data_IF_864808805969
#
_entry.id   IF_864808805969
#
_cell.length_a   1.000
_cell.length_b   1.000
_cell.length_c   1.000
_cell.angle_alpha   90.00
_cell.angle_beta   90.00
_cell.angle_gamma   90.00
#
_symmetry.space_group_name_H-M   'P 1'
#
loop_
_entity.id
_entity.type
_entity.pdbx_description
1 polymer ?
#
# COMPACT_ATOMS: atom_id res chain seq x y z
N UNK A 1 -3.00 -5.55 -110.79
CA UNK A 1 -2.45 -4.32 -109.88
C UNK A 1 -3.63 -3.79 -109.10
N UNK A 2 -3.26 -4.36 -108.12
CA UNK A 2 -3.55 -3.60 -106.55
C UNK A 2 -2.62 -3.71 -105.64
N UNK A 3 -2.45 -2.99 -105.01
CA UNK A 3 -1.42 -2.64 -103.20
C UNK A 3 -2.57 -3.06 -102.22
N UNK A 4 -2.59 -4.62 -101.44
CA UNK A 4 -2.93 -4.63 -100.64
C UNK A 4 -2.15 -3.45 -99.62
N UNK A 5 -3.22 -2.60 -98.31
CA UNK A 5 -2.47 -2.05 -97.16
C UNK A 5 -3.12 -2.81 -96.08
N UNK A 6 -2.22 -3.20 -95.74
CA UNK A 6 -2.41 -4.30 -93.83
C UNK A 6 -2.51 -2.91 -93.41
N UNK A 7 -3.33 -2.78 -92.07
CA UNK A 7 -3.66 -2.35 -90.67
C UNK A 7 -3.01 -3.20 -89.67
N UNK A 8 -1.79 -2.47 -88.85
CA UNK A 8 -1.37 -2.70 -88.21
C UNK A 8 -2.24 -2.47 -86.54
N UNK A 9 -2.92 -3.47 -85.98
CA UNK A 9 -3.68 -3.35 -84.69
C UNK A 9 -2.27 -2.89 -83.90
N UNK A 10 -2.64 -2.17 -83.21
CA UNK A 10 -1.90 -1.86 -81.61
C UNK A 10 -2.49 -2.17 -80.85
N UNK A 11 -1.87 -3.42 -80.09
CA UNK A 11 -2.61 -3.85 -78.66
C UNK A 11 -1.81 -3.46 -77.14
N UNK A 12 -2.76 -2.47 -77.12
CA UNK A 12 -2.09 -1.86 -75.54
C UNK A 12 -2.14 -2.38 -74.35
N UNK A 13 -1.61 -3.10 -74.07
CA UNK A 13 -1.91 -3.92 -72.78
C UNK A 13 -2.02 -2.76 -71.64
N UNK A 14 -2.80 -2.41 -70.82
CA UNK A 14 -2.88 -1.95 -69.55
C UNK A 14 -2.70 -2.88 -68.61
N UNK A 15 -1.84 -2.81 -67.72
CA UNK A 15 -1.22 -3.14 -66.87
C UNK A 15 -1.42 -2.85 -65.55
N UNK A 16 -2.59 -3.12 -64.66
CA UNK A 16 -3.39 -2.99 -63.55
C UNK A 16 -2.54 -2.71 -62.61
N UNK A 17 -1.60 -1.79 -61.54
CA UNK A 17 -0.79 -1.81 -60.69
C UNK A 17 -1.78 -2.06 -59.71
N UNK A 18 -2.17 -3.51 -59.03
CA UNK A 18 -2.50 -3.36 -57.22
C UNK A 18 -1.98 -2.95 -56.20
N UNK A 19 -2.39 -1.72 -56.09
CA UNK A 19 -1.46 -1.06 -54.56
C UNK A 19 -2.23 -2.09 -53.51
N UNK A 20 -1.49 -2.98 -52.90
CA UNK A 20 -1.33 -3.36 -51.48
C UNK A 20 -0.92 -2.57 -50.61
N UNK A 21 -2.12 -1.49 -50.13
CA UNK A 21 -1.69 -0.70 -48.64
C UNK A 21 -1.90 -1.90 -47.57
N UNK A 22 -0.32 -2.34 -47.68
CA UNK A 22 -0.02 -2.71 -46.08
C UNK A 22 -0.58 -2.21 -45.00
N UNK A 23 -1.34 -2.46 -44.14
CA UNK A 23 -1.47 -1.77 -42.99
C UNK A 23 0.03 -2.36 -42.25
N UNK A 24 0.29 -1.06 -41.82
CA UNK A 24 1.23 -1.24 -40.96
C UNK A 24 0.85 -1.65 -39.51
N UNK A 25 1.53 -2.66 -38.96
CA UNK A 25 1.24 -3.19 -37.43
C UNK A 25 1.09 -2.18 -36.69
N UNK A 26 0.05 -1.98 -35.71
CA UNK A 26 0.14 -1.12 -34.92
C UNK A 26 0.94 -1.19 -33.79
N UNK A 27 2.16 0.12 -33.40
CA UNK A 27 3.14 -0.33 -32.62
C UNK A 27 2.44 -0.71 -31.20
N UNK A 28 2.47 -1.77 -30.68
CA UNK A 28 2.44 -1.98 -29.17
C UNK A 28 2.38 -0.64 -28.42
N UNK A 29 1.91 -0.27 -27.93
CA UNK A 29 2.24 0.97 -27.25
C UNK A 29 2.71 0.08 -26.09
N UNK A 30 3.72 1.17 -25.54
CA UNK A 30 4.69 0.84 -24.23
C UNK A 30 3.71 0.78 -23.25
N UNK A 31 4.19 -0.14 -22.09
CA UNK A 31 2.85 0.00 -21.27
C UNK A 31 3.44 0.92 -20.30
N UNK A 32 2.08 1.92 -20.22
CA UNK A 32 2.06 2.61 -19.08
C UNK A 32 3.06 2.46 -17.94
N UNK A 33 3.68 3.34 -17.57
CA UNK A 33 4.82 3.06 -16.71
C UNK A 33 4.26 3.10 -15.11
N UNK A 34 2.98 3.51 -15.15
CA UNK A 34 2.22 3.89 -13.91
C UNK A 34 1.04 2.74 -14.03
N UNK A 35 0.60 2.29 -12.58
CA UNK A 35 -0.57 1.35 -12.47
C UNK A 35 -1.89 1.92 -13.19
N UNK A 36 -2.70 0.66 -13.53
CA UNK A 36 -4.19 1.26 -14.02
C UNK A 36 -5.44 0.93 -12.78
N UNK A 37 -4.96 0.14 -12.07
CA UNK A 37 -5.60 -0.38 -10.81
C UNK A 37 -4.73 -0.18 -9.52
N UNK A 38 -5.37 0.11 -8.19
CA UNK A 38 -4.80 0.02 -6.77
C UNK A 38 -5.62 -0.71 -5.65
N UNK A 39 -5.16 -1.66 -5.32
CA UNK A 39 -5.26 -1.38 -3.97
C UNK A 39 -4.65 -1.30 -2.75
N UNK A 40 -5.42 -1.41 -1.51
CA UNK A 40 -4.62 -0.97 -0.09
C UNK A 40 -5.16 -2.26 0.84
N UNK A 41 -4.53 -2.95 1.30
CA UNK A 41 -4.14 -3.93 2.18
C UNK A 41 -3.69 -3.41 3.61
N UNK A 42 -3.93 -4.47 4.57
CA UNK A 42 -3.90 -3.71 6.16
C UNK A 42 -4.55 -3.41 6.79
N UNK A 43 -5.03 -2.89 8.01
CA UNK A 43 -5.84 -2.45 9.12
C UNK A 43 -6.13 -0.81 9.36
N UNK A 44 -6.62 -0.64 10.40
CA UNK A 44 -7.68 0.98 10.52
C UNK A 44 -6.37 1.90 9.76
N UNK A 45 -5.18 2.06 9.76
CA UNK A 45 -4.37 3.09 8.96
C UNK A 45 -4.15 2.82 7.76
N UNK A 46 -4.46 1.96 7.10
CA UNK A 46 -4.82 2.02 5.73
C UNK A 46 -6.78 1.99 5.44
N UNK A 47 -7.31 1.91 6.37
CA UNK A 47 -8.93 2.24 6.27
C UNK A 47 -8.63 3.69 6.50
N UNK A 48 -7.52 4.33 6.79
CA UNK A 48 -8.20 6.12 7.14
C UNK A 48 -8.91 6.01 8.50
N UNK A 49 -9.18 5.40 9.40
CA UNK A 49 -9.54 5.26 10.79
C UNK A 49 -9.49 7.08 11.62
N UNK A 50 -10.39 7.26 12.12
CA UNK A 50 -10.21 8.67 12.61
C UNK A 50 -9.83 9.40 12.09
N UNK A 51 -9.58 9.45 10.31
CA UNK A 51 -8.78 10.62 9.57
C UNK A 51 -9.76 11.68 8.89
N UNK A 52 -11.39 11.32 8.99
CA UNK A 52 -12.53 12.26 9.05
C UNK A 52 -12.75 13.03 10.66
N UNK A 53 -11.83 12.42 11.13
CA UNK A 53 -12.59 13.48 12.75
C UNK A 53 -13.44 13.16 13.15
N UNK A 54 -13.93 11.34 13.43
CA UNK A 54 -14.51 10.45 14.41
C UNK A 54 -13.91 8.95 14.05
N UNK A 55 -15.21 8.77 14.83
CA UNK A 55 -14.80 6.95 15.26
C UNK A 55 -15.09 6.15 14.59
N UNK A 56 -14.57 5.86 12.98
CA UNK A 56 -15.13 5.51 11.57
C UNK A 56 -13.54 5.59 11.03
N UNK A 57 -14.20 4.39 9.84
CA UNK A 57 -13.29 4.40 8.54
C UNK A 57 -13.55 5.38 8.08
N UNK A 58 -11.98 6.04 7.58
CA UNK A 58 -12.51 7.08 6.24
C UNK A 58 -11.72 6.82 5.10
N UNK A 59 -11.84 6.27 4.14
CA UNK A 59 -11.56 5.02 2.98
C UNK A 59 -10.81 6.41 2.07
N UNK A 60 -11.56 7.25 1.99
CA UNK A 60 -11.04 8.81 1.09
C UNK A 60 -10.02 9.72 1.71
N UNK A 61 -9.79 9.12 3.06
CA UNK A 61 -8.23 9.90 3.82
C UNK A 61 -7.35 8.85 3.63
N UNK A 62 -7.55 7.72 2.97
CA UNK A 62 -6.43 6.85 3.15
C UNK A 62 -4.99 7.16 2.43
N UNK A 63 -4.08 6.76 3.10
CA UNK A 63 -2.68 7.22 2.73
C UNK A 63 -2.74 6.55 1.37
N UNK A 64 -3.24 5.50 1.02
CA UNK A 64 -3.04 4.30 -0.24
C UNK A 64 -3.98 4.47 -1.57
N UNK A 65 -5.32 4.13 -0.66
CA UNK A 65 -6.43 4.52 -1.91
C UNK A 65 -7.80 5.64 -1.88
N UNK A 66 -6.92 6.76 -1.05
CA UNK A 66 -7.83 7.84 -0.59
C UNK A 66 -7.59 8.86 -2.04
N UNK A 67 -8.99 9.41 -1.98
CA UNK A 67 -9.47 10.17 -2.85
C UNK A 67 -9.45 12.00 -2.75
N UNK A 68 -9.40 12.11 -1.61
CA UNK A 68 -9.28 13.52 -0.50
C UNK A 68 -7.74 14.36 -1.21
N UNK A 69 -8.04 15.35 -1.65
CA UNK A 69 -7.12 16.19 -1.46
C UNK A 69 -5.97 16.64 -0.42
N UNK A 70 -7.16 16.09 1.13
CA UNK A 70 -6.14 16.79 1.96
C UNK A 70 -5.41 15.67 2.40
N UNK A 71 -5.40 14.62 2.18
CA UNK A 71 -4.25 13.40 1.93
C UNK A 71 -3.16 13.38 1.17
N UNK A 72 -4.06 13.50 -0.19
CA UNK A 72 -3.41 12.90 -1.37
C UNK A 72 -2.41 12.14 -1.72
N UNK A 73 -3.10 10.80 -1.24
CA UNK A 73 -2.73 9.18 -1.06
C UNK A 73 -2.07 8.75 -2.45
N UNK A 74 -1.98 7.61 -2.21
CA UNK A 74 -1.19 6.97 -3.57
C UNK A 74 -1.98 6.58 -4.81
N UNK A 75 -3.43 6.73 -4.37
CA UNK A 75 -4.53 6.51 -5.84
C UNK A 75 -4.09 7.86 -6.43
N UNK A 76 -4.46 9.11 -5.81
CA UNK A 76 -4.78 10.27 -6.40
C UNK A 76 -3.59 10.97 -6.78
N UNK A 77 -2.30 10.54 -6.64
CA UNK A 77 -0.94 11.04 -7.29
C UNK A 77 -1.09 10.21 -8.50
N UNK A 78 -1.25 9.04 -8.62
CA UNK A 78 -1.09 7.95 -9.64
C UNK A 78 -2.18 8.53 -10.79
N UNK A 79 -3.37 9.00 -10.19
CA UNK A 79 -4.77 9.70 -11.26
C UNK A 79 -3.83 10.53 -11.97
N UNK A 80 -2.76 11.36 -11.85
CA UNK A 80 -2.29 12.56 -11.94
C UNK A 80 -0.84 11.80 -13.54
N UNK A 81 -0.55 10.63 -13.11
CA UNK A 81 0.37 10.20 -14.09
C UNK A 81 -0.66 9.16 -15.31
N UNK A 82 -1.40 8.54 -14.51
CA UNK A 82 -2.35 7.25 -15.27
C UNK A 82 -3.68 7.42 -14.95
N UNK A 83 -4.34 8.32 -15.87
CA UNK A 83 -6.21 8.60 -15.36
C UNK A 83 -6.47 7.29 -15.57
N UNK A 84 -6.37 5.85 -16.47
CA UNK A 84 -7.11 5.10 -16.10
C UNK A 84 -7.08 4.21 -15.17
N UNK A 85 -6.50 4.45 -13.90
CA UNK A 85 -6.94 3.97 -12.63
C UNK A 85 -7.85 4.93 -11.90
N UNK A 86 -8.89 5.25 -13.02
CA UNK A 86 -9.60 6.59 -11.87
C UNK A 86 -10.76 5.29 -11.71
N UNK A 87 -11.89 5.30 -11.12
CA UNK A 87 -12.58 4.40 -10.37
C UNK A 87 -12.02 3.05 -9.90
N UNK A 88 -10.97 2.62 -10.59
CA UNK A 88 -9.85 1.26 -10.15
C UNK A 88 -9.26 1.41 -8.99
N UNK A 89 -10.10 1.51 -7.63
CA UNK A 89 -9.24 1.40 -6.76
C UNK A 89 -9.77 0.58 -5.20
N UNK A 90 -9.53 0.25 -4.81
CA UNK A 90 -9.43 -1.24 -3.50
C UNK A 90 -8.87 -0.75 -2.23
N UNK A 91 -10.34 -1.04 -1.49
CA UNK A 91 -9.71 -1.32 0.43
C UNK A 91 -10.09 -2.14 0.85
N UNK A 92 -9.00 -3.05 0.49
CA UNK A 92 -9.27 -4.46 0.96
C UNK A 92 -8.33 -4.43 2.74
N UNK A 93 -8.34 -3.74 3.20
CA UNK A 93 -7.52 -3.42 4.74
C UNK A 93 -9.19 -3.10 5.88
N UNK A 94 -9.05 -3.85 6.92
CA UNK A 94 -10.15 -3.93 7.69
C UNK A 94 -8.95 -3.62 9.02
N UNK A 95 -9.83 -2.74 9.73
CA UNK A 95 -10.06 -2.27 10.98
C UNK A 95 -9.64 -3.39 12.04
N UNK A 96 -8.57 -3.09 12.43
CA UNK A 96 -8.60 -4.33 14.08
C UNK A 96 -7.55 -5.63 13.37
N UNK A 97 -7.96 -5.61 11.82
CA UNK A 97 -6.75 -6.71 11.39
C UNK A 97 -5.48 -6.84 11.76
N UNK A 98 -5.14 -8.12 11.86
CA UNK A 98 -3.56 -8.51 12.36
C UNK A 98 -2.89 -8.97 10.95
N UNK A 99 -1.90 -9.84 10.88
CA UNK A 99 -1.40 -10.22 10.17
C UNK A 99 -2.47 -11.74 9.81
N UNK A 100 -3.10 -12.45 10.44
CA UNK A 100 -3.37 -13.31 9.95
C UNK A 100 -5.18 -13.51 9.04
N UNK A 101 -5.37 -12.19 8.88
CA UNK A 101 -6.25 -11.40 8.10
C UNK A 101 -6.15 -11.33 6.82
N UNK A 102 -4.64 -10.72 6.53
CA UNK A 102 -3.84 -10.74 5.42
C UNK A 102 -4.09 -11.65 4.36
N UNK A 103 -4.30 -12.97 5.06
CA UNK A 103 -4.16 -14.02 3.73
C UNK A 103 -6.12 -13.44 2.69
N UNK A 104 -7.35 -13.57 3.81
CA UNK A 104 -8.39 -12.77 3.12
C UNK A 104 -8.44 -11.74 2.60
N UNK A 105 -7.86 -10.62 2.54
CA UNK A 105 -7.69 -9.46 1.63
C UNK A 105 -6.68 -9.82 0.50
N UNK A 106 -5.92 -10.63 0.70
CA UNK A 106 -4.95 -10.78 -0.69
C UNK A 106 -5.92 -11.77 -1.85
N UNK A 107 -6.66 -12.65 -0.79
CA UNK A 107 -7.74 -13.16 -2.07
C UNK A 107 -8.44 -12.91 -2.62
N UNK A 108 -9.09 -11.57 -1.97
CA UNK A 108 -9.77 -10.44 -2.14
C UNK A 108 -9.30 -9.87 -3.31
N UNK A 109 -7.97 -9.04 -3.19
CA UNK A 109 -6.94 -8.47 -4.43
C UNK A 109 -6.86 -9.17 -5.77
N UNK A 110 -6.60 -10.71 -5.46
CA UNK A 110 -6.51 -11.68 -6.69
C UNK A 110 -8.15 -11.45 -7.73
N UNK A 111 -9.04 -11.57 -6.91
CA UNK A 111 -10.15 -11.39 -7.77
C UNK A 111 -10.18 -9.82 -8.48
N UNK A 112 -9.64 -8.74 -7.83
CA UNK A 112 -10.03 -7.75 -8.65
C UNK A 112 -9.07 -7.30 -9.58
N UNK A 113 -7.69 -8.43 -9.70
CA UNK A 113 -6.83 -8.13 -10.52
C UNK A 113 -6.19 -7.08 -10.80
N UNK A 114 -6.05 -6.09 -9.55
CA UNK A 114 -4.92 -5.30 -9.66
C UNK A 114 -3.72 -5.54 -9.93
N UNK A 115 -3.27 -3.73 -10.15
CA UNK A 115 -1.94 -3.79 -11.50
C UNK A 115 -0.66 -3.40 -10.06
N UNK A 116 -1.22 -3.04 -8.98
CA UNK A 116 -0.56 -1.76 -7.76
C UNK A 116 -0.66 -2.24 -6.90
N UNK A 117 -0.68 -2.49 -5.35
CA UNK A 117 -1.03 -2.90 -3.93
C UNK A 117 -0.20 -2.44 -2.73
N UNK A 118 -0.54 -2.04 -2.28
CA UNK A 118 -0.02 -1.47 -0.61
C UNK A 118 0.00 -2.18 -0.08
N UNK A 119 0.71 -2.31 1.04
CA UNK A 119 0.80 -3.39 2.46
C UNK A 119 1.36 -2.87 3.84
N UNK A 120 0.28 -2.51 4.46
CA UNK A 120 0.29 -1.89 5.86
C UNK A 120 -0.10 -2.88 6.78
N UNK A 121 0.71 -3.35 7.89
CA UNK A 121 -0.07 -4.15 8.36
C UNK A 121 1.06 -4.93 10.19
N UNK A 122 0.64 -5.11 10.77
CA UNK A 122 1.38 -5.45 11.73
C UNK A 122 1.17 -4.91 13.32
N UNK A 123 0.67 -3.74 13.35
CA UNK A 123 0.27 -2.82 14.54
C UNK A 123 -0.27 -3.50 16.00
N UNK A 124 -1.64 -4.32 14.86
CA UNK A 124 -2.67 -5.08 15.81
C UNK A 124 -2.01 -6.14 16.29
N UNK A 125 -1.18 -7.05 15.51
CA UNK A 125 -0.11 -7.92 16.22
C UNK A 125 0.97 -7.75 17.30
N UNK A 126 1.36 -6.45 17.29
CA UNK A 126 1.73 -5.46 18.70
C UNK A 126 1.35 -5.01 19.67
N UNK A 127 -0.25 -4.65 19.24
CA UNK A 127 -0.64 -4.31 20.44
C UNK A 127 -1.87 -5.17 20.87
N UNK A 128 -1.66 -6.08 21.76
CA UNK A 128 -2.10 -6.41 22.31
C UNK A 128 -2.41 -6.22 24.10
N UNK A 129 -3.76 -7.19 24.72
CA UNK A 129 -3.32 -7.04 25.94
C UNK A 129 -2.60 -7.11 26.83
N UNK A 130 -1.29 -7.63 26.95
CA UNK A 130 -0.18 -7.95 27.20
C UNK A 130 1.18 -8.21 26.62
N UNK A 131 2.32 -8.14 27.23
CA UNK A 131 3.44 -8.15 25.81
C UNK A 131 3.45 -9.79 25.59
N UNK A 132 2.54 -10.72 26.36
CA UNK A 132 2.64 -11.85 26.01
C UNK A 132 1.55 -12.60 25.31
N UNK A 133 0.42 -11.55 24.71
CA UNK A 133 -0.62 -11.78 23.96
C UNK A 133 0.14 -10.94 22.56
N UNK A 134 1.04 -10.45 21.86
CA UNK A 134 1.39 -10.44 20.99
C UNK A 134 1.60 -11.48 20.13
N UNK A 135 1.36 -11.58 18.71
CA UNK A 135 1.99 -12.26 17.89
C UNK A 135 3.42 -12.40 17.91
N UNK A 136 3.56 -14.10 17.73
CA UNK A 136 5.24 -14.18 17.59
C UNK A 136 6.10 -14.21 16.29
N UNK A 137 7.27 -13.42 16.21
CA UNK A 137 8.01 -13.46 15.13
C UNK A 137 7.48 -14.68 14.26
N UNK A 138 7.65 -15.83 14.31
CA UNK A 138 7.23 -16.88 13.53
C UNK A 138 5.89 -17.20 13.00
N UNK A 139 5.33 -16.71 13.78
CA UNK A 139 3.83 -16.53 13.61
C UNK A 139 3.33 -15.85 12.42
N UNK A 140 3.84 -14.54 12.67
CA UNK A 140 3.93 -12.90 12.06
C UNK A 140 4.30 -13.52 10.59
N UNK A 141 5.57 -13.86 10.50
CA UNK A 141 6.34 -14.58 9.42
C UNK A 141 5.33 -15.64 8.40
N UNK A 142 4.82 -16.60 9.26
CA UNK A 142 4.05 -17.13 8.36
C UNK A 142 2.36 -16.97 7.98
N UNK A 143 2.33 -15.98 8.29
CA UNK A 143 0.94 -15.02 7.90
C UNK A 143 1.34 -14.42 6.37
N UNK A 144 2.14 -13.64 6.83
CA UNK A 144 2.75 -12.85 5.45
C UNK A 144 3.36 -13.44 4.38
N UNK A 145 4.09 -14.92 4.59
CA UNK A 145 4.24 -15.74 3.35
C UNK A 145 3.35 -16.20 2.98
N UNK A 146 1.94 -16.72 3.71
CA UNK A 146 1.14 -17.21 2.91
C UNK A 146 -0.14 -16.13 2.18
N UNK A 147 0.17 -15.22 3.08
CA UNK A 147 -0.64 -14.07 1.77
C UNK A 147 0.47 -13.21 0.61
N UNK A 148 1.64 -13.35 0.42
CA UNK A 148 2.27 -12.56 -0.30
C UNK A 148 2.42 -14.14 -1.36
N UNK A 149 2.62 -15.73 -1.05
CA UNK A 149 2.07 -16.77 -2.25
C UNK A 149 0.85 -16.98 -3.00
N UNK A 150 -0.05 -16.53 -2.35
CA UNK A 150 -1.26 -16.28 -2.48
C UNK A 150 -1.47 -15.14 -3.82
N UNK A 151 -1.18 -13.90 -3.53
CA UNK A 151 -0.79 -12.77 -4.38
C UNK A 151 0.48 -13.27 -5.47
N UNK A 152 1.53 -13.71 -5.11
CA UNK A 152 2.18 -14.47 -6.13
C UNK A 152 1.62 -15.08 -7.37
N UNK A 153 0.25 -16.12 -6.94
CA UNK A 153 -0.02 -17.10 -7.68
C UNK A 153 -1.01 -16.57 -8.54
N UNK A 154 -1.72 -15.34 -7.89
CA UNK A 154 -2.87 -14.68 -8.42
C UNK A 154 -2.61 -13.89 -9.45
N UNK A 155 -1.80 -12.64 -8.97
CA UNK A 155 -1.15 -11.87 -9.75
C UNK A 155 0.21 -11.97 -9.88
N UNK A 156 0.83 -12.32 -10.27
CA UNK A 156 2.30 -12.56 -10.77
C UNK A 156 2.81 -10.99 -11.42
N UNK A 157 2.33 -10.65 -12.05
CA UNK A 157 3.20 -9.00 -12.23
C UNK A 157 2.43 -8.23 -11.50
N UNK A 158 1.50 -7.99 -10.66
CA UNK A 158 1.30 -7.10 -10.04
C UNK A 158 2.33 -6.59 -9.14
N UNK A 159 2.39 -5.07 -9.07
CA UNK A 159 3.38 -4.71 -8.14
C UNK A 159 2.78 -4.31 -7.12
N UNK A 160 3.66 -4.75 -5.47
CA UNK A 160 3.86 -4.79 -4.20
C UNK A 160 4.69 -3.69 -3.81
N UNK A 161 3.99 -2.60 -3.42
CA UNK A 161 4.57 -2.17 -1.88
C UNK A 161 4.55 -2.08 -0.50
N UNK A 162 5.43 -2.72 0.14
CA UNK A 162 4.89 -2.89 1.38
C UNK A 162 5.76 -1.64 2.09
N UNK A 163 4.87 -1.09 3.09
CA UNK A 163 5.08 0.21 3.84
C UNK A 163 6.03 -0.78 5.12
N UNK A 164 6.63 -0.17 6.18
CA UNK A 164 7.18 -0.69 7.67
C UNK A 164 5.84 -0.48 8.32
N UNK A 165 5.64 -0.79 9.66
CA UNK A 165 4.66 -0.74 10.78
C UNK A 165 5.65 0.69 11.11
N UNK A 166 4.73 1.47 11.84
CA UNK A 166 5.20 2.89 12.56
C UNK A 166 5.62 2.74 13.71
N UNK A 167 6.69 3.16 14.46
CA UNK A 167 7.15 3.01 15.38
C UNK A 167 6.20 3.17 16.93
N UNK A 168 5.39 2.59 17.82
CA UNK A 168 4.64 2.67 18.37
C UNK A 168 5.12 2.99 19.74
N UNK A 169 6.52 3.15 19.67
CA UNK A 169 7.00 3.59 20.84
C UNK A 169 7.54 5.31 20.56
N UNK A 170 7.79 5.74 19.68
CA UNK A 170 7.36 6.97 18.90
C UNK A 170 5.79 7.89 19.46
N UNK A 171 4.77 6.80 19.31
CA UNK A 171 3.69 7.33 19.65
C UNK A 171 3.39 7.55 21.09
N UNK A 172 3.80 6.38 21.64
CA UNK A 172 4.02 6.86 23.05
C UNK A 172 4.83 8.25 23.73
N UNK A 173 5.82 8.42 23.42
CA UNK A 173 6.51 9.87 23.46
C UNK A 173 6.18 10.61 22.99
N UNK A 174 5.34 11.12 22.06
CA UNK A 174 4.98 12.36 21.71
C UNK A 174 3.43 12.80 22.17
N UNK A 175 2.92 11.65 23.03
CA UNK A 175 1.39 12.06 23.54
C UNK A 175 1.18 11.50 25.43
N UNK A 176 2.56 10.97 25.84
CA UNK A 176 3.04 10.44 27.22
C UNK A 176 2.80 11.88 28.12
N UNK A 177 2.78 12.71 27.70
CA UNK A 177 2.73 14.08 28.54
C UNK A 177 1.32 14.68 28.92
N UNK A 178 0.41 14.17 27.86
CA UNK A 178 -0.88 14.92 27.65
C UNK A 178 -1.95 14.00 28.46
N UNK A 179 -1.86 14.22 29.58
CA UNK A 179 -3.36 13.65 30.58
C UNK A 179 -4.56 12.86 30.10
N UNK A 180 -4.97 13.94 28.93
CA UNK A 180 -5.90 13.60 28.25
C UNK A 180 -5.65 12.21 27.09
N UNK A 181 -4.75 12.00 26.61
CA UNK A 181 -3.88 10.93 25.77
C UNK A 181 -4.11 9.72 27.06
N UNK A 182 -3.55 9.83 28.14
CA UNK A 182 -3.29 8.42 29.11
C UNK A 182 -4.11 8.36 29.30
N UNK A 183 -5.58 9.50 29.77
CA UNK A 183 -6.30 8.63 30.37
C UNK A 183 -7.39 7.99 29.27
N UNK A 184 -7.33 8.17 27.89
CA UNK A 184 -8.51 7.51 26.56
C UNK A 184 -7.42 6.45 26.60
N UNK A 185 -6.48 6.33 26.86
CA UNK A 185 -5.46 4.84 26.49
C UNK A 185 -5.88 4.12 27.72
N UNK A 186 -6.08 4.08 29.21
CA UNK A 186 -6.70 3.14 30.37
C UNK A 186 -7.60 2.97 30.05
N UNK A 187 -8.87 4.14 29.46
CA UNK A 187 -9.91 3.99 29.80
C UNK A 187 -10.88 2.93 28.41
N UNK A 188 -10.02 3.87 27.21
CA UNK A 188 -10.61 2.77 26.18
C UNK A 188 -9.78 1.41 26.04
N UNK A 189 -8.69 0.80 26.92
CA UNK A 189 -7.87 -0.24 26.93
C UNK A 189 -6.91 -0.33 25.60
N UNK A 190 -6.44 1.17 25.19
CA UNK A 190 -6.08 0.99 23.40
C UNK A 190 -4.39 0.33 24.02
N UNK A 191 -3.86 -0.58 23.07
CA UNK A 191 -2.65 -0.85 22.68
C UNK A 191 -2.38 -1.11 24.09
N UNK A 192 -2.70 -2.07 25.29
CA UNK A 192 -1.90 -2.40 26.62
C UNK A 192 -0.59 -2.95 26.71
N UNK A 193 0.03 -3.60 25.76
CA UNK A 193 1.18 -4.11 25.69
C UNK A 193 2.19 -3.10 25.52
N UNK A 194 1.79 -1.80 24.74
CA UNK A 194 2.70 -0.67 24.69
C UNK A 194 2.72 0.39 25.88
N UNK A 195 0.94 0.94 25.73
CA UNK A 195 0.54 2.04 26.11
C UNK A 195 -0.34 1.80 28.03
N UNK A 196 0.07 0.67 28.39
CA UNK A 196 -0.38 0.51 29.77
C UNK A 196 0.36 1.11 31.02
N UNK A 197 0.05 1.87 31.78
CA UNK A 197 0.65 2.82 32.92
C UNK A 197 1.42 3.66 32.28
N UNK A 198 0.80 4.55 31.29
CA UNK A 198 1.87 5.42 30.15
C UNK A 198 2.69 6.34 31.21
N UNK A 199 2.34 6.61 32.04
CA UNK A 199 2.77 7.82 33.38
C UNK A 199 4.23 7.14 33.82
N UNK A 200 4.04 5.91 33.61
CA UNK A 200 5.35 5.06 34.69
C UNK A 200 6.42 5.19 33.81
N UNK A 201 7.77 5.71 34.49
CA UNK A 201 9.05 5.43 34.39
C UNK A 201 9.48 4.43 34.98
N UNK A 202 8.75 3.70 35.70
CA UNK A 202 9.95 2.35 36.18
C UNK A 202 10.20 1.51 34.85
N UNK A 203 10.99 0.74 35.79
CA UNK A 203 12.39 0.08 34.86
C UNK A 203 11.25 -1.36 33.83
N UNK A 204 10.29 -1.82 34.67
CA UNK A 204 9.48 -2.88 34.36
C UNK A 204 8.54 -2.34 33.29
N UNK A 205 8.08 -1.05 33.13
CA UNK A 205 7.00 -0.20 32.23
C UNK A 205 7.65 0.40 31.01
N UNK A 206 9.32 0.28 31.20
CA UNK A 206 9.96 0.59 30.29
C UNK A 206 10.94 -0.18 29.15
N UNK A 207 11.04 -1.33 30.13
CA UNK A 207 11.31 -2.49 29.35
C UNK A 207 10.30 -3.30 28.51
N UNK A 208 8.97 -3.43 28.79
CA UNK A 208 7.69 -3.54 27.73
C UNK A 208 7.78 -3.48 26.96
N UNK A 209 7.61 -1.84 27.09
CA UNK A 209 7.70 -0.75 25.77
C UNK A 209 9.11 -0.98 25.00
N UNK A 210 10.29 -1.35 25.30
CA UNK A 210 11.29 -1.58 24.15
C UNK A 210 10.97 -2.81 24.11
N UNK A 211 10.41 -4.16 24.44
CA UNK A 211 9.96 -5.25 24.44
C UNK A 211 9.20 -5.24 23.13
N UNK A 212 7.88 -4.51 23.14
CA UNK A 212 6.93 -4.29 21.60
C UNK A 212 7.60 -3.63 20.70
N UNK A 213 8.79 -2.57 21.02
CA UNK A 213 9.18 -1.98 19.99
C UNK A 213 10.12 -2.91 19.28
N UNK A 214 10.81 -3.63 20.00
CA UNK A 214 11.82 -4.64 19.27
C UNK A 214 10.88 -5.96 18.65
N UNK A 215 9.40 -6.58 18.99
CA UNK A 215 8.66 -7.06 18.30
C UNK A 215 8.39 -6.27 16.47
N UNK A 216 7.68 -5.01 17.06
CA UNK A 216 7.91 -3.96 15.36
C UNK A 216 9.24 -4.32 14.57
N UNK A 217 10.17 -4.41 15.39
CA UNK A 217 11.30 -4.37 14.38
C UNK A 217 11.61 -5.50 13.79
N UNK A 218 11.14 -6.87 14.66
CA UNK A 218 11.16 -8.07 14.33
C UNK A 218 10.26 -8.03 12.63
N UNK A 219 9.20 -7.48 13.33
CA UNK A 219 8.23 -7.97 11.76
C UNK A 219 8.53 -7.26 10.72
N UNK A 220 9.08 -5.55 10.93
CA UNK A 220 9.31 -5.12 9.99
C UNK A 220 10.75 -5.98 8.97
N UNK A 221 11.65 -6.61 9.42
CA UNK A 221 12.75 -7.48 8.90
C UNK A 221 12.12 -8.69 8.49
N UNK A 222 10.50 -9.34 9.04
CA UNK A 222 10.13 -10.43 8.49
C UNK A 222 9.06 -9.75 7.24
N UNK A 223 8.86 -8.32 7.29
CA UNK A 223 8.33 -7.77 5.68
C UNK A 223 9.26 -7.68 4.82
N UNK A 224 10.87 -7.23 5.21
CA UNK A 224 11.56 -6.44 4.10
C UNK A 224 12.07 -7.88 3.65
N UNK A 225 12.36 -8.78 4.51
CA UNK A 225 13.05 -10.39 4.09
C UNK A 225 11.73 -11.28 2.85
N UNK A 226 10.75 -11.12 3.54
CA UNK A 226 9.58 -11.84 2.34
C UNK A 226 9.39 -11.11 1.30
N UNK A 227 9.32 -9.66 1.16
CA UNK A 227 9.60 -8.81 0.06
C UNK A 227 10.40 -8.90 -0.86
N UNK A 228 11.76 -9.11 -0.15
CA UNK A 228 13.31 -9.19 -0.87
C UNK A 228 12.97 -11.00 -1.62
N UNK A 229 12.59 -12.00 -1.20
CA UNK A 229 12.58 -13.14 -1.79
C UNK A 229 11.31 -12.89 -2.64
N UNK A 230 10.28 -12.13 -2.69
CA UNK A 230 9.22 -12.35 -4.00
C UNK A 230 10.07 -11.75 -4.84
N UNK A 231 10.89 -10.72 -5.14
CA UNK A 231 11.33 -10.64 -6.24
C UNK A 231 11.14 -9.42 -6.52
N UNK A 232 11.56 -8.89 -8.02
CA UNK A 232 11.56 -7.23 -8.72
C UNK A 232 10.43 -7.01 -8.03
N UNK A 233 8.55 -7.40 -8.23
CA UNK A 233 7.64 -7.14 -8.09
C UNK A 233 7.31 -6.94 -6.86
N UNK A 234 8.36 -7.15 -5.83
CA UNK A 234 7.62 -6.16 -4.35
C UNK A 234 8.96 -5.13 -3.85
N UNK A 235 8.54 -4.48 -3.79
CA UNK A 235 9.31 -3.45 -3.22
C UNK A 235 9.11 -2.61 -2.01
N UNK A 236 9.86 -2.63 -0.34
CA UNK A 236 9.61 -2.77 0.71
C UNK A 236 10.58 -1.29 0.88
N UNK A 237 9.36 -0.41 1.31
CA UNK A 237 10.33 1.16 1.91
C UNK A 237 11.54 1.06 2.56
N UNK A 238 12.23 0.20 3.17
CA UNK A 238 13.38 0.22 3.91
C UNK A 238 13.40 0.77 5.28
N UNK A 239 12.41 0.76 5.73
CA UNK A 239 11.96 1.19 7.29
C UNK A 239 11.91 3.10 7.30
N UNK A 240 11.02 3.40 6.05
CA UNK A 240 10.89 4.85 5.70
C UNK A 240 9.78 5.23 7.18
N UNK A 241 8.71 4.26 7.05
CA UNK A 241 7.89 4.51 7.78
C UNK A 241 8.24 4.53 9.20
N UNK A 242 8.67 3.40 9.82
CA UNK A 242 9.16 3.02 11.02
C UNK A 242 10.22 4.27 11.73
N UNK A 243 11.00 4.62 10.81
CA UNK A 243 12.08 5.97 11.13
C UNK A 243 11.25 7.40 10.88
N UNK A 244 10.14 7.87 10.28
CA UNK A 244 9.34 8.94 9.96
C UNK A 244 8.86 9.33 11.77
N UNK A 245 9.36 10.36 12.16
CA UNK A 245 9.16 11.22 13.11
C UNK A 245 8.07 11.78 13.54
N UNK A 246 6.72 11.12 13.33
CA UNK A 246 5.51 11.44 13.46
C UNK A 246 5.56 12.10 15.15
N UNK A 247 4.58 13.65 14.68
CA UNK A 247 4.44 14.50 15.53
C UNK A 247 3.22 13.97 16.54
N UNK A 248 2.37 14.94 17.75
CA UNK A 248 1.51 14.52 18.09
C UNK A 248 0.23 15.63 17.72
N UNK A 249 0.27 16.41 16.27
CA UNK A 249 -0.25 17.03 15.26
C UNK A 249 -0.99 15.97 14.41
N UNK A 250 -0.39 15.13 14.33
CA UNK A 250 -0.41 14.12 13.28
C UNK A 250 -0.92 12.79 13.57
N UNK A 251 -1.68 12.87 14.77
CA UNK A 251 -1.93 11.75 15.58
C UNK A 251 -3.84 12.24 15.58
N UNK A 252 -4.58 11.13 15.61
CA UNK A 252 -5.75 11.86 16.00
C UNK A 252 -6.44 12.07 17.68
N UNK A 253 -7.17 13.04 17.97
CA UNK A 253 -7.38 13.75 19.28
C UNK A 253 -8.61 12.56 19.97
N UNK A 254 -8.91 11.35 19.23
CA UNK A 254 -9.92 10.96 19.55
C UNK A 254 -9.65 9.53 20.25
N UNK A 255 -8.86 9.09 19.75
CA UNK A 255 -7.80 8.01 20.78
C UNK A 255 -6.66 8.35 20.76
N UNK A 256 -5.94 9.21 20.40
CA UNK A 256 -4.33 8.91 20.41
C UNK A 256 -3.11 8.33 19.65
N UNK A 257 -3.96 7.94 19.03
CA UNK A 257 -3.40 6.18 18.47
C UNK A 257 -3.59 6.41 16.86
N UNK A 258 -4.34 6.51 16.57
CA UNK A 258 -4.53 6.66 14.49
C UNK A 258 -3.80 7.90 13.89
N UNK A 259 -3.52 8.00 12.59
CA UNK A 259 -2.42 8.87 12.53
C UNK A 259 -4.23 9.60 12.23
N UNK A 260 -4.51 10.59 11.97
CA UNK A 260 -5.48 11.95 11.27
C UNK A 260 -5.47 12.22 9.99
N UNK A 261 -5.75 12.82 9.58
CA UNK A 261 -5.54 13.19 8.14
C UNK A 261 -4.56 13.56 7.94
N UNK A 262 -3.57 14.64 8.48
CA UNK A 262 -2.03 15.15 8.18
C UNK A 262 -1.04 13.81 8.54
N UNK A 263 -1.35 12.70 9.43
CA UNK A 263 -0.55 11.73 9.82
C UNK A 263 -0.84 10.88 8.38
N UNK A 264 -1.61 10.69 7.94
CA UNK A 264 -2.43 9.84 6.54
C UNK A 264 -1.40 10.68 5.20
N UNK A 265 -1.16 11.61 5.40
CA UNK A 265 -0.51 12.76 4.32
C UNK A 265 0.40 12.25 4.40
N UNK A 266 1.47 12.58 5.64
CA UNK A 266 2.68 11.95 5.59
C UNK A 266 3.08 10.77 5.62
N UNK A 267 2.23 9.68 5.42
CA UNK A 267 2.18 8.23 5.08
C UNK A 267 1.92 8.30 3.91
N UNK A 268 1.15 8.76 3.25
CA UNK A 268 1.70 9.04 1.67
C UNK A 268 2.71 9.72 0.78
N UNK A 269 3.20 10.69 1.41
CA UNK A 269 4.30 11.35 1.39
C UNK A 269 5.49 10.87 1.07
N UNK A 270 5.68 10.06 2.31
CA UNK A 270 7.06 9.06 2.70
C UNK A 270 6.92 7.58 1.59
N UNK A 271 5.51 7.32 1.64
CA UNK A 271 5.76 5.98 1.38
C UNK A 271 5.86 5.82 -0.52
N UNK A 272 5.17 7.10 -0.97
CA UNK A 272 4.58 7.47 -2.54
C UNK A 272 6.11 7.69 -2.87
N UNK A 273 7.04 8.31 -2.30
CA UNK A 273 8.51 8.93 -2.69
C UNK A 273 9.87 7.74 -2.48
N UNK A 274 8.94 6.67 -1.22
CA UNK A 274 9.55 5.40 -1.45
C UNK A 274 9.70 4.60 -2.82
N UNK A 275 8.18 4.52 -3.33
CA UNK A 275 7.76 3.38 -3.84
C UNK A 275 8.24 3.89 -5.51
N UNK A 276 8.31 4.92 -5.90
CA UNK A 276 8.27 5.99 -7.15
C UNK A 276 9.15 6.43 -7.45
N UNK A 277 9.93 7.00 -6.26
CA UNK A 277 11.39 7.62 -6.33
C UNK A 277 12.41 6.74 -7.25
N UNK A 278 13.33 6.91 -8.47
CA UNK A 278 14.16 6.32 -8.70
C UNK A 278 15.41 6.37 -7.78
N UNK A 279 15.88 5.26 -7.74
CA UNK A 279 17.14 5.48 -6.36
C UNK A 279 18.48 5.18 -7.66
#
# INVERSE_FOLDING_TARGET
MGRRRGLLAALTVLTGGVLLLGAAPAAAEDPEPFPASIAGLGDSITRGFNACGWYFDCTARSWSTGDSDRVDGHYRRLTAYNPAIEDNRHNNAETGATSADLVAQAAATVEQRVDYLTVLIGANDACADTEAGMTTPEQYRTNIAAAFAALKEGLPEAKIFVASIPDLYRLWTVNKDSATARETWETAGICQSMLADPASTDPAAEQRRMNVRQRVLDYNTALSEICAGYGENCRYDGNVVFNTEFGADEVSRWDFFHPNAEGQRRLAEVTFASAFDPR
#
